data_IF_056082154781
#
_entry.id   IF_056082154781
#
_cell.length_a   1.000
_cell.length_b   1.000
_cell.length_c   1.000
_cell.angle_alpha   90.00
_cell.angle_beta   90.00
_cell.angle_gamma   90.00
#
_symmetry.space_group_name_H-M   'P 1'
#
loop_
_entity.id
_entity.type
_entity.pdbx_description
1 polymer ?
#
# COMPACT_ATOMS: atom_id res chain seq x y z
N UNK A 1 17.50 -20.15 3.38
CA UNK A 1 16.44 -20.72 3.54
C UNK A 1 15.66 -19.88 2.22
N UNK A 2 14.52 -20.84 2.50
CA UNK A 2 13.42 -20.22 1.13
C UNK A 2 12.11 -19.85 2.22
N UNK A 3 10.99 -18.99 1.74
CA UNK A 3 9.92 -18.57 1.76
C UNK A 3 9.20 -18.71 0.53
N UNK A 4 7.74 -18.79 0.77
CA UNK A 4 7.02 -18.32 -0.33
C UNK A 4 6.18 -17.44 0.20
N UNK A 5 6.05 -16.18 -1.06
CA UNK A 5 5.55 -15.15 -0.96
C UNK A 5 4.16 -14.94 -1.84
N UNK A 6 3.00 -14.26 -1.30
CA UNK A 6 2.23 -14.36 -2.21
C UNK A 6 1.03 -13.21 -1.75
N UNK A 7 1.18 -12.26 -3.11
CA UNK A 7 0.49 -11.03 -3.43
C UNK A 7 -1.46 -11.27 -3.38
N UNK A 8 -2.10 -11.23 -2.58
CA UNK A 8 -3.38 -11.48 -3.24
C UNK A 8 -3.94 -10.11 -3.24
N UNK A 9 -4.51 -9.47 -4.79
CA UNK A 9 -4.92 -8.59 -5.14
C UNK A 9 -6.58 -9.02 -5.65
N UNK A 10 -7.37 -7.98 -5.99
CA UNK A 10 -8.85 -7.86 -6.61
C UNK A 10 -9.14 -8.69 -8.12
N UNK A 11 -7.65 -8.61 -8.56
CA UNK A 11 -7.72 -9.22 -9.88
C UNK A 11 -6.87 -10.09 -10.11
N UNK A 12 -5.58 -10.40 -9.43
CA UNK A 12 -4.79 -11.79 -9.90
C UNK A 12 -4.80 -11.53 -8.16
N UNK A 13 -3.96 -12.93 -8.34
CA UNK A 13 -2.49 -13.27 -7.16
C UNK A 13 -1.76 -13.82 -7.88
N UNK A 14 -0.48 -13.02 -7.19
CA UNK A 14 1.06 -13.51 -8.01
C UNK A 14 1.91 -14.21 -6.49
N UNK A 15 2.67 -15.70 -6.67
CA UNK A 15 3.32 -15.77 -5.91
C UNK A 15 4.74 -16.09 -6.64
N UNK A 16 5.66 -16.26 -5.45
CA UNK A 16 7.09 -16.24 -5.71
C UNK A 16 7.48 -16.95 -4.44
N UNK A 17 8.46 -17.87 -5.23
CA UNK A 17 9.84 -18.16 -3.74
C UNK A 17 10.87 -16.83 -3.99
N UNK A 18 11.41 -16.89 -2.56
CA UNK A 18 11.98 -16.10 -2.23
C UNK A 18 13.06 -16.29 -1.16
N UNK A 19 14.35 -15.82 -1.60
CA UNK A 19 15.84 -16.07 -0.38
C UNK A 19 15.53 -15.07 0.60
N UNK A 20 16.16 -15.55 1.68
CA UNK A 20 16.23 -14.51 2.91
C UNK A 20 17.24 -13.18 2.78
N UNK A 21 17.62 -12.99 1.45
CA UNK A 21 17.74 -11.89 1.09
C UNK A 21 16.92 -10.75 0.58
N UNK A 22 15.68 -11.66 0.18
CA UNK A 22 14.40 -11.46 -0.19
C UNK A 22 14.55 -10.89 -1.93
N UNK A 23 15.88 -11.82 -2.53
CA UNK A 23 15.78 -12.07 -4.08
C UNK A 23 14.83 -12.85 -4.75
N UNK A 24 13.65 -13.02 -5.45
CA UNK A 24 12.44 -13.77 -5.87
C UNK A 24 13.17 -14.70 -6.98
N UNK A 25 13.40 -15.74 -6.71
CA UNK A 25 13.91 -16.88 -7.10
C UNK A 25 12.86 -17.70 -8.72
N UNK A 26 12.04 -17.48 -8.67
CA UNK A 26 11.00 -17.60 -9.37
C UNK A 26 9.49 -16.89 -9.03
N UNK A 27 8.90 -16.44 -9.97
CA UNK A 27 7.57 -15.72 -9.89
C UNK A 27 6.49 -16.13 -10.74
N UNK A 28 5.26 -16.29 -10.54
CA UNK A 28 4.19 -16.72 -11.38
C UNK A 28 2.84 -16.14 -11.13
N UNK A 29 1.64 -15.85 -11.50
CA UNK A 29 0.56 -15.47 -11.50
C UNK A 29 -0.82 -16.43 -11.88
N UNK A 30 -2.22 -16.01 -11.10
CA UNK A 30 -3.17 -16.42 -11.80
C UNK A 30 -4.33 -15.22 -11.31
N UNK A 31 -5.45 -15.43 -12.35
CA UNK A 31 -7.10 -14.33 -12.22
C UNK A 31 -7.36 -14.68 -10.37
N UNK A 32 -7.67 -13.85 -9.96
CA UNK A 32 -8.06 -14.02 -8.53
C UNK A 32 -9.48 -14.89 -8.45
N UNK A 33 -10.40 -14.56 -9.59
CA UNK A 33 -11.80 -14.81 -9.67
C UNK A 33 -12.23 -14.53 -8.28
N UNK A 34 -12.85 -13.73 -7.52
CA UNK A 34 -13.31 -13.24 -6.67
C UNK A 34 -14.57 -13.63 -6.49
N UNK A 35 -15.17 -13.85 -7.69
CA UNK A 35 -17.35 -14.35 -7.61
C UNK A 35 -17.21 -15.86 -6.94
N UNK A 36 -16.28 -16.42 -7.10
CA UNK A 36 -16.07 -17.91 -7.34
C UNK A 36 -16.27 -17.97 -5.46
N UNK A 37 -16.12 -17.25 -4.33
CA UNK A 37 -16.20 -17.31 -3.36
C UNK A 37 -14.92 -17.55 -2.79
N UNK A 38 -14.96 -17.43 -1.52
CA UNK A 38 -13.53 -16.76 -0.68
C UNK A 38 -12.72 -18.70 -0.52
N UNK A 39 -13.89 -19.82 -0.24
CA UNK A 39 -12.78 -21.25 -0.70
C UNK A 39 -12.38 -21.60 -1.78
N UNK A 40 -12.77 -20.68 -2.77
CA UNK A 40 -12.17 -21.62 -4.14
C UNK A 40 -10.22 -20.44 -4.02
N UNK A 41 -10.76 -19.24 -3.77
CA UNK A 41 -9.92 -18.23 -3.96
C UNK A 41 -8.95 -18.27 -3.29
N UNK A 42 -8.77 -19.34 -2.00
CA UNK A 42 -8.08 -19.73 -0.84
C UNK A 42 -6.98 -21.12 -1.20
N UNK A 43 -8.35 -21.97 -1.89
CA UNK A 43 -7.44 -23.02 -2.88
C UNK A 43 -6.50 -22.51 -4.01
N UNK A 44 -7.12 -21.80 -4.68
CA UNK A 44 -5.94 -21.21 -5.66
C UNK A 44 -4.90 -20.72 -5.00
N UNK A 45 -4.93 -19.38 -3.76
CA UNK A 45 -3.51 -19.27 -3.02
C UNK A 45 -2.85 -20.18 -2.67
N UNK A 46 -3.25 -21.33 -2.15
CA UNK A 46 -2.50 -22.35 -1.90
C UNK A 46 -1.52 -22.89 -3.00
N UNK A 47 -2.93 -23.56 -4.12
CA UNK A 47 -2.23 -24.10 -5.28
C UNK A 47 -1.12 -23.13 -6.08
N UNK A 48 -1.33 -22.09 -6.37
CA UNK A 48 -0.15 -21.34 -6.54
C UNK A 48 0.80 -21.20 -6.05
N UNK A 49 0.76 -20.86 -4.70
CA UNK A 49 2.27 -21.06 -3.52
C UNK A 49 3.01 -22.08 -3.98
N UNK A 50 2.34 -23.25 -3.68
CA UNK A 50 3.21 -24.56 -3.58
C UNK A 50 3.88 -24.89 -4.92
N UNK A 51 2.93 -24.42 -5.83
CA UNK A 51 3.32 -24.97 -7.19
C UNK A 51 4.66 -23.99 -8.26
N UNK A 52 4.45 -22.90 -6.82
CA UNK A 52 5.67 -21.63 -7.07
C UNK A 52 7.41 -22.86 -6.99
N UNK A 53 7.51 -23.25 -5.95
CA UNK A 53 8.49 -24.14 -5.64
C UNK A 53 8.99 -25.34 -6.87
N UNK A 54 7.69 -26.10 -6.98
CA UNK A 54 7.67 -26.98 -7.68
C UNK A 54 8.50 -26.71 -9.17
N UNK A 55 8.10 -25.33 -9.51
CA UNK A 55 8.02 -24.72 -10.67
C UNK A 55 9.56 -24.75 -11.06
N UNK A 56 10.23 -23.98 -9.47
CA UNK A 56 11.38 -23.69 -9.47
C UNK A 56 12.48 -24.73 -9.42
N UNK A 57 12.07 -25.64 -9.73
CA UNK A 57 13.10 -26.79 -9.69
C UNK A 57 13.87 -26.69 -7.64
N UNK A 58 13.72 -26.65 -7.24
CA UNK A 58 13.76 -26.59 -5.88
C UNK A 58 12.64 -27.72 -5.15
N UNK A 59 13.37 -28.05 -3.80
CA UNK A 59 12.31 -28.80 -2.76
C UNK A 59 11.63 -27.69 -2.05
N UNK A 60 10.45 -28.76 -1.39
CA UNK A 60 9.61 -28.00 -0.63
C UNK A 60 10.41 -28.52 0.94
N UNK A 61 11.01 -29.11 1.41
CA UNK A 61 12.13 -29.02 2.36
C UNK A 61 12.72 -28.39 2.48
N UNK A 62 13.02 -27.48 1.58
CA UNK A 62 14.09 -25.64 1.13
C UNK A 62 13.55 -24.48 2.44
N UNK A 63 11.51 -24.90 2.01
CA UNK A 63 10.81 -24.26 2.20
C UNK A 63 10.37 -24.12 3.98
N UNK A 64 10.38 -22.42 4.43
CA UNK A 64 10.05 -22.82 6.02
C UNK A 64 8.97 -21.95 6.04
N UNK A 65 8.21 -21.18 5.25
CA UNK A 65 6.93 -20.63 5.68
C UNK A 65 6.17 -20.24 4.39
N UNK A 66 5.04 -19.85 4.50
CA UNK A 66 4.20 -19.13 3.30
C UNK A 66 3.85 -17.93 3.90
N UNK A 67 3.61 -16.64 2.98
CA UNK A 67 3.46 -15.35 3.73
C UNK A 67 2.32 -14.76 3.03
N UNK A 68 1.23 -14.32 3.18
CA UNK A 68 -0.05 -13.93 2.31
C UNK A 68 0.06 -12.51 2.51
N UNK A 69 -0.03 -11.73 1.50
CA UNK A 69 -0.69 -10.00 1.72
C UNK A 69 -2.02 -10.22 1.09
N UNK A 70 -2.42 -8.98 1.36
CA UNK A 70 -4.46 -8.93 1.57
C UNK A 70 -4.98 -7.48 1.63
N UNK A 71 -5.13 -7.15 0.31
CA UNK A 71 -5.74 -6.00 0.57
C UNK A 71 -6.98 -5.81 1.79
N UNK A 72 -6.61 -5.98 2.87
CA UNK A 72 -7.95 -6.14 4.37
C UNK A 72 -7.00 -6.00 5.23
N UNK A 73 -7.91 -6.29 6.37
CA UNK A 73 -7.52 -6.62 7.58
C UNK A 73 -7.52 -7.48 7.88
N UNK A 74 -5.93 -7.75 8.81
CA UNK A 74 -6.02 -9.18 9.87
C UNK A 74 -6.10 -9.44 11.19
N UNK A 75 -7.03 -10.31 11.65
CA UNK A 75 -6.53 -10.72 13.02
C UNK A 75 -5.74 -10.99 13.85
N UNK A 76 -4.70 -10.66 13.61
CA UNK A 76 -3.67 -12.01 13.69
C UNK A 76 -3.49 -12.90 14.55
N UNK A 77 -4.82 -12.86 16.00
CA UNK A 77 -5.09 -13.65 17.33
C UNK A 77 -5.46 -15.02 16.79
N UNK A 78 -6.94 -14.68 16.22
CA UNK A 78 -7.68 -15.35 15.50
C UNK A 78 -7.51 -16.52 14.39
N UNK A 79 -6.11 -15.66 13.60
CA UNK A 79 -6.39 -16.04 12.04
C UNK A 79 -7.54 -15.71 11.03
N UNK A 80 -8.00 -14.67 11.59
CA UNK A 80 -9.48 -14.55 10.44
C UNK A 80 -9.39 -13.12 9.96
N UNK A 81 -9.51 -13.17 8.23
CA UNK A 81 -9.55 -11.92 7.63
C UNK A 81 -11.34 -11.31 7.98
N UNK A 82 -11.62 -10.14 8.81
CA UNK A 82 -13.03 -9.56 9.32
C UNK A 82 -13.52 -9.27 8.31
N UNK A 83 -12.37 -8.43 7.29
CA UNK A 83 -13.39 -7.87 6.50
C UNK A 83 -12.23 -6.99 5.40
N UNK A 84 -12.08 -7.76 4.46
CA UNK A 84 -11.67 -7.14 2.84
C UNK A 84 -12.52 -6.76 1.93
N UNK A 85 -13.09 -5.88 1.35
CA UNK A 85 -13.61 -5.50 0.55
C UNK A 85 -13.48 -5.40 -1.06
N UNK A 86 -11.94 -5.49 -0.88
CA UNK A 86 -11.39 -5.97 -2.60
C UNK A 86 -11.73 -7.53 -3.01
N UNK A 87 -11.95 -8.21 -1.78
CA UNK A 87 -11.92 -9.84 -1.84
C UNK A 87 -13.92 -10.23 -1.54
N UNK A 88 -14.35 -9.26 -0.96
CA UNK A 88 -15.62 -9.57 -0.87
C UNK A 88 -15.90 -10.40 0.41
N UNK A 89 -14.52 -10.31 1.31
CA UNK A 89 -14.73 -11.10 2.38
C UNK A 89 -15.47 -10.65 3.97
N UNK A 90 -16.11 -11.54 4.15
CA UNK A 90 -16.49 -11.20 5.67
C UNK A 90 -15.59 -12.40 6.60
N UNK A 91 -15.02 -12.75 8.18
CA UNK A 91 -14.85 -12.84 8.89
C UNK A 91 -14.36 -14.57 8.17
N UNK A 92 -13.33 -14.69 7.35
CA UNK A 92 -12.87 -15.01 6.47
C UNK A 92 -11.64 -16.25 7.37
N UNK A 93 -11.66 -17.43 7.74
CA UNK A 93 -10.53 -18.22 8.81
C UNK A 93 -9.76 -18.19 7.67
N UNK A 94 -8.73 -17.85 7.09
CA UNK A 94 -7.58 -17.94 6.17
C UNK A 94 -6.74 -18.97 6.38
N UNK A 95 -6.16 -18.52 7.77
CA UNK A 95 -5.09 -19.31 8.16
C UNK A 95 -5.64 -21.15 8.53
N UNK A 96 -6.65 -21.00 9.17
CA UNK A 96 -7.54 -22.58 9.13
C UNK A 96 -8.14 -23.32 7.51
N UNK A 97 -8.87 -22.45 6.69
CA UNK A 97 -8.60 -22.85 5.37
C UNK A 97 -7.23 -23.51 4.93
N UNK A 98 -6.06 -22.80 5.17
CA UNK A 98 -4.94 -23.00 4.58
C UNK A 98 -4.35 -24.06 4.85
N UNK A 99 -4.43 -24.63 6.09
CA UNK A 99 -4.18 -26.09 6.61
C UNK A 99 -4.43 -27.02 5.89
N UNK A 100 -5.71 -26.95 5.31
CA UNK A 100 -6.15 -28.08 4.23
C UNK A 100 -5.08 -28.14 3.52
N UNK A 101 -3.95 -27.76 2.92
CA UNK A 101 -3.40 -27.57 1.55
C UNK A 101 -2.25 -27.52 2.42
N UNK A 102 -1.72 -27.36 3.26
CA UNK A 102 0.02 -27.35 3.65
C UNK A 102 -0.05 -27.52 5.26
N UNK A 103 1.32 -28.02 5.61
CA UNK A 103 1.66 -27.98 7.22
C UNK A 103 2.46 -26.69 7.77
N UNK A 104 2.93 -26.18 6.38
CA UNK A 104 4.09 -24.79 6.66
C UNK A 104 3.52 -24.07 7.76
N UNK A 105 3.96 -23.28 8.18
CA UNK A 105 3.31 -22.15 8.51
C UNK A 105 3.38 -21.10 7.81
N UNK A 106 1.89 -20.88 8.06
CA UNK A 106 1.28 -19.37 7.24
C UNK A 106 1.46 -17.79 7.99
N UNK A 107 1.42 -17.08 7.28
CA UNK A 107 1.64 -15.81 7.80
C UNK A 107 0.75 -15.02 6.70
N UNK A 108 0.10 -14.02 7.79
CA UNK A 108 -0.73 -13.04 6.56
C UNK A 108 -1.18 -11.11 7.36
N UNK A 109 -0.74 -10.81 6.14
CA UNK A 109 -0.62 -9.37 7.18
C UNK A 109 -1.71 -8.54 5.45
N UNK A 110 -2.01 -7.32 6.17
CA UNK A 110 -2.15 -6.21 5.05
C UNK A 110 -0.99 -5.73 3.81
N UNK A 111 -2.02 -5.86 2.68
CA UNK A 111 -0.83 -5.24 1.61
C UNK A 111 0.42 -4.06 1.65
N UNK A 112 -0.01 -3.38 2.18
CA UNK A 112 0.66 -2.39 2.71
C UNK A 112 1.52 -2.34 3.67
N UNK A 113 1.31 -3.29 4.43
CA UNK A 113 2.27 -3.59 5.58
C UNK A 113 3.64 -4.10 5.05
N UNK A 114 2.94 -5.71 4.13
CA UNK A 114 3.73 -6.36 3.31
C UNK A 114 4.76 -5.57 2.51
N UNK A 115 3.96 -4.44 1.79
CA UNK A 115 5.29 -3.87 0.74
C UNK A 115 5.81 -2.80 2.20
N UNK A 116 5.51 -2.18 2.89
CA UNK A 116 6.66 -1.38 3.94
C UNK A 116 7.68 -3.00 4.42
N UNK A 117 7.29 -3.78 4.31
CA UNK A 117 8.48 -4.73 4.93
C UNK A 117 9.42 -5.35 4.17
N UNK A 118 9.17 -5.41 2.43
CA UNK A 118 9.67 -5.47 1.27
C UNK A 118 10.83 -4.41 1.53
N UNK A 119 10.48 -3.18 1.83
CA UNK A 119 10.82 -1.52 1.45
C UNK A 119 12.32 -1.78 2.31
N UNK A 120 12.17 -2.49 3.24
CA UNK A 120 13.08 -2.30 4.78
C UNK A 120 13.87 -3.57 4.57
N UNK A 121 13.23 -4.53 4.18
CA UNK A 121 14.46 -5.64 3.22
C UNK A 121 15.27 -5.27 2.40
N UNK A 122 15.03 -5.01 1.44
CA UNK A 122 15.77 -5.11 -0.12
C UNK A 122 15.51 -3.85 -0.57
N UNK A 123 14.31 -2.49 -0.51
CA UNK A 123 14.27 -1.52 -1.07
C UNK A 123 15.08 -0.33 -0.56
N UNK A 124 14.21 1.02 -0.71
CA UNK A 124 14.95 2.33 -0.01
C UNK A 124 15.10 2.16 1.13
N UNK A 125 14.18 1.72 2.15
CA UNK A 125 14.44 1.49 3.07
C UNK A 125 15.74 0.48 4.18
N UNK A 126 16.17 -0.23 3.42
CA UNK A 126 16.60 -1.19 3.82
C UNK A 126 17.96 -0.71 4.65
N UNK A 127 18.60 -1.39 5.22
CA UNK A 127 19.31 -0.89 6.64
C UNK A 127 18.77 0.33 7.59
N UNK A 128 17.38 0.59 7.45
CA UNK A 128 17.24 1.77 8.61
C UNK A 128 16.66 0.50 9.69
N UNK A 129 16.18 1.04 10.84
CA UNK A 129 15.74 -0.14 11.77
C UNK A 129 14.13 0.58 12.25
N UNK A 130 13.38 1.67 11.53
CA UNK A 130 12.13 2.64 12.13
C UNK A 130 12.04 3.24 10.41
N UNK A 131 10.94 2.65 10.04
CA UNK A 131 10.48 3.07 8.50
C UNK A 131 9.02 2.75 8.00
N UNK A 132 8.42 3.86 7.27
CA UNK A 132 7.08 4.31 7.25
C UNK A 132 7.05 3.96 5.88
N UNK A 133 6.36 3.26 5.67
CA UNK A 133 5.73 3.01 4.02
C UNK A 133 4.25 3.68 3.69
N UNK A 134 4.08 4.23 3.07
CA UNK A 134 2.32 5.29 2.63
C UNK A 134 2.23 4.36 1.12
N UNK A 135 1.12 3.97 1.05
CA UNK A 135 0.85 3.94 0.07
C UNK A 135 -0.08 4.86 -0.59
N UNK A 136 -0.49 5.60 -2.04
CA UNK A 136 -0.51 6.50 -2.28
C UNK A 136 -1.87 6.31 -3.87
N UNK A 137 -3.02 5.49 -3.08
CA UNK A 137 -3.97 4.42 -4.09
C UNK A 137 -5.05 5.10 -4.33
N UNK A 138 -6.15 4.19 -4.24
CA UNK A 138 -7.65 4.78 -4.12
C UNK A 138 -7.85 5.07 -2.86
N UNK A 139 -7.01 4.67 -1.94
CA UNK A 139 -7.41 5.20 -0.30
C UNK A 139 -5.73 5.52 -0.30
N UNK A 140 -5.27 5.50 1.28
CA UNK A 140 -3.98 5.67 1.69
C UNK A 140 -3.73 4.98 2.74
N UNK A 141 -2.92 3.74 2.56
CA UNK A 141 -2.63 2.60 3.29
C UNK A 141 -1.36 3.21 3.91
N UNK A 142 -0.78 2.18 5.18
CA UNK A 142 0.19 2.36 5.63
C UNK A 142 0.50 0.79 5.90
N UNK A 143 2.20 0.52 6.35
CA UNK A 143 2.52 -0.32 6.96
C UNK A 143 3.99 0.20 7.70
N UNK A 144 4.14 0.11 9.24
CA UNK A 144 4.54 0.35 9.99
C UNK A 144 5.76 -0.25 10.71
N UNK A 145 7.56 -0.11 10.17
CA UNK A 145 8.22 -0.75 10.48
C UNK A 145 8.79 -0.08 11.90
N UNK A 146 9.35 -0.58 12.89
CA UNK A 146 9.95 -0.75 14.42
C UNK A 146 11.29 -1.62 14.52
N UNK A 147 12.07 -1.22 15.25
CA UNK A 147 12.65 -2.06 15.82
C UNK A 147 13.29 -3.30 14.21
N UNK A 148 13.08 -2.97 13.09
CA UNK A 148 13.58 -3.65 11.70
C UNK A 148 12.25 -4.84 11.50
N UNK A 149 11.21 -4.48 12.32
CA UNK A 149 9.77 -5.86 12.78
C UNK A 149 8.78 -4.71 12.47
N UNK A 150 7.79 -5.60 11.66
CA UNK A 150 6.15 -5.15 11.44
C UNK A 150 5.70 -4.66 12.69
N UNK A 151 4.90 -3.50 12.41
CA UNK A 151 4.64 -2.70 13.64
C UNK A 151 3.19 -2.93 13.92
N UNK A 152 2.40 -4.10 14.12
CA UNK A 152 0.85 -3.84 13.89
C UNK A 152 -0.37 -3.65 15.10
N UNK A 153 0.33 -3.28 16.26
CA UNK A 153 -0.23 -2.82 17.48
C UNK A 153 -1.12 -4.41 18.23
N UNK A 154 -1.37 -3.41 19.41
CA UNK A 154 -1.67 -4.80 20.38
C UNK A 154 -3.15 -5.64 19.23
N UNK A 155 -3.69 -4.60 18.43
CA UNK A 155 -5.19 -5.39 18.24
C UNK A 155 -5.09 -5.85 16.22
N UNK A 156 -3.77 -5.32 16.07
CA UNK A 156 -3.37 -5.63 14.36
C UNK A 156 -4.09 -4.50 13.24
N UNK A 157 -4.11 -3.24 14.29
CA UNK A 157 -4.82 -2.33 13.19
C UNK A 157 -3.66 -1.10 13.53
N UNK A 158 -2.19 -1.11 13.47
CA UNK A 158 -1.91 -0.04 13.75
C UNK A 158 -1.17 1.32 13.06
N UNK A 159 -1.57 0.12 11.99
CA UNK A 159 -0.53 1.13 10.67
C UNK A 159 -2.29 1.28 9.84
N UNK A 160 -3.22 1.21 10.27
CA UNK A 160 -4.44 1.96 9.32
C UNK A 160 -4.40 3.60 9.17
N UNK A 161 -3.17 4.52 8.49
CA UNK A 161 -2.80 5.62 8.88
C UNK A 161 -3.37 6.63 7.81
N UNK A 162 -4.37 6.12 7.35
CA UNK A 162 -5.43 6.68 6.36
C UNK A 162 -6.87 7.12 6.75
N UNK A 163 -7.19 6.16 7.76
CA UNK A 163 -8.25 6.59 8.74
C UNK A 163 -7.61 7.81 9.65
N UNK A 164 -6.40 8.63 9.89
CA UNK A 164 -6.06 9.67 11.38
C UNK A 164 -6.66 10.81 10.36
N UNK A 165 -7.41 11.04 11.35
CA UNK A 165 -7.86 12.54 11.08
C UNK A 165 -7.40 13.60 10.88
N UNK A 166 -6.97 14.16 9.80
CA UNK A 166 -6.35 15.52 9.45
C UNK A 166 -7.06 16.67 9.28
N UNK A 167 -8.20 16.76 9.10
CA UNK A 167 -9.19 17.70 8.98
C UNK A 167 -10.59 17.17 9.75
N UNK A 168 -10.59 18.27 11.29
CA UNK A 168 -11.71 17.77 11.90
C UNK A 168 -12.91 18.60 11.42
N UNK A 169 -13.93 17.59 11.51
CA UNK A 169 -15.71 17.60 10.92
C UNK A 169 -15.43 17.74 9.25
N UNK A 170 -14.60 17.53 8.52
CA UNK A 170 -14.07 17.53 6.93
C UNK A 170 -15.30 16.46 5.93
N UNK A 171 -14.29 16.38 5.12
CA UNK A 171 -15.36 14.90 4.21
C UNK A 171 -15.55 13.54 4.84
N UNK A 172 -16.62 13.53 4.44
CA UNK A 172 -17.16 11.89 5.01
C UNK A 172 -16.30 10.94 4.82
N UNK A 173 -16.08 10.05 5.32
CA UNK A 173 -15.17 8.75 4.87
C UNK A 173 -15.66 7.39 5.27
N UNK A 174 -15.59 6.65 4.29
CA UNK A 174 -16.56 5.51 3.91
C UNK A 174 -15.92 4.44 5.38
N UNK A 175 -15.17 4.39 5.95
CA UNK A 175 -14.66 3.96 7.63
C UNK A 175 -16.06 4.25 8.93
N UNK A 176 -16.75 5.63 8.01
CA UNK A 176 -17.63 5.95 9.04
C UNK A 176 -17.46 7.30 9.73
N UNK A 177 -16.06 7.91 9.76
CA UNK A 177 -15.67 8.90 10.28
C UNK A 177 -15.79 10.00 9.24
N UNK A 178 -15.44 11.41 9.73
CA UNK A 178 -15.22 12.79 9.20
C UNK A 178 -13.32 13.04 9.01
N UNK A 179 -13.17 13.35 8.17
CA UNK A 179 -12.16 13.98 7.88
C UNK A 179 -10.67 13.25 7.87
N UNK A 180 -11.35 11.97 7.32
CA UNK A 180 -9.70 10.98 7.32
C UNK A 180 -8.99 11.80 6.38
N UNK A 181 -7.58 10.99 6.93
CA UNK A 181 -6.35 11.61 5.94
C UNK A 181 -6.38 11.13 4.16
N UNK A 182 -7.20 9.99 3.85
CA UNK A 182 -7.13 9.58 2.52
C UNK A 182 -8.09 10.25 1.94
N UNK A 183 -9.50 11.20 2.49
CA UNK A 183 -10.15 11.68 1.70
C UNK A 183 -9.57 13.13 1.24
N UNK A 184 -8.12 13.14 1.60
CA UNK A 184 -7.56 14.57 1.24
C UNK A 184 -6.09 14.50 0.05
N UNK A 185 -5.35 12.96 0.54
CA UNK A 185 -4.13 12.91 0.40
C UNK A 185 -4.14 11.49 -0.57
N UNK A 186 -5.08 10.68 -1.13
CA UNK A 186 -5.27 9.80 -2.07
C UNK A 186 -5.61 10.40 -3.64
N UNK A 187 -5.51 9.11 -4.58
CA UNK A 187 -6.19 9.52 -5.81
C UNK A 187 -7.32 9.17 -6.23
N UNK A 188 -8.10 9.01 -5.59
CA UNK A 188 -9.97 9.41 -5.59
C UNK A 188 -9.71 11.04 -4.86
N UNK A 189 -9.08 11.72 -4.25
CA UNK A 189 -8.78 12.89 -4.10
C UNK A 189 -8.88 13.84 -4.84
N UNK A 190 -7.61 13.76 -5.70
CA UNK A 190 -7.33 14.07 -6.77
C UNK A 190 -8.39 14.15 -7.37
N UNK A 191 -8.58 12.93 -8.07
CA UNK A 191 -9.87 12.98 -9.22
C UNK A 191 -11.23 13.50 -8.56
N UNK A 192 -11.62 13.62 -7.33
CA UNK A 192 -12.76 14.32 -6.90
C UNK A 192 -12.61 16.08 -7.08
N UNK A 193 -11.11 16.90 -6.88
CA UNK A 193 -10.67 17.82 -7.27
C UNK A 193 -10.74 18.17 -8.77
N UNK A 194 -10.33 17.26 -9.52
CA UNK A 194 -10.90 17.46 -11.00
C UNK A 194 -11.62 17.40 -11.15
N UNK A 195 -12.73 16.53 -10.82
CA UNK A 195 -14.30 16.53 -11.22
C UNK A 195 -15.14 18.45 -10.70
N UNK A 196 -14.68 18.41 -9.46
CA UNK A 196 -15.49 19.63 -9.16
C UNK A 196 -15.04 20.93 -10.07
N UNK A 197 -13.53 20.91 -10.30
CA UNK A 197 -13.07 21.96 -11.52
C UNK A 197 -13.78 22.37 -12.76
N UNK A 198 -13.87 20.74 -13.95
CA UNK A 198 -14.71 20.39 -14.68
C UNK A 198 -16.00 21.11 -14.59
N UNK A 199 -16.77 20.60 -13.33
CA UNK A 199 -17.98 21.06 -13.28
C UNK A 199 -17.86 22.78 -13.14
N UNK A 200 -17.40 23.39 -12.53
CA UNK A 200 -17.08 24.49 -12.45
C UNK A 200 -16.71 25.59 -13.19
N UNK A 201 -15.16 24.53 -14.43
CA UNK A 201 -15.29 25.23 -15.87
C UNK A 201 -15.21 24.32 -16.86
N UNK A 202 -16.61 23.92 -17.59
CA UNK A 202 -16.45 22.69 -18.65
C UNK A 202 -15.45 23.27 -19.73
N UNK A 203 -14.66 24.45 -20.23
CA UNK A 203 -14.05 24.74 -21.24
C UNK A 203 -12.41 24.73 -20.49
N UNK A 204 -12.12 23.94 -19.41
CA UNK A 204 -10.78 23.82 -18.87
C UNK A 204 -9.36 22.68 -19.70
N UNK A 205 -9.19 22.61 -19.57
CA UNK A 205 -8.05 22.04 -20.67
C UNK A 205 -8.15 20.35 -19.81
N UNK A 206 -8.29 19.94 -18.59
CA UNK A 206 -8.71 18.99 -17.75
C UNK A 206 -10.09 18.49 -18.53
N UNK A 207 -10.86 18.76 -18.96
CA UNK A 207 -12.03 18.51 -19.35
C UNK A 207 -11.87 17.94 -21.14
N UNK A 208 -10.95 19.10 -21.68
CA UNK A 208 -11.11 18.41 -23.12
C UNK A 208 -9.77 17.29 -22.96
N UNK A 209 -9.17 17.49 -22.34
CA UNK A 209 -8.34 15.64 -22.08
C UNK A 209 -8.93 14.55 -22.19
N UNK A 210 -10.12 14.72 -21.20
CA UNK A 210 -11.30 13.39 -21.25
C UNK A 210 -12.48 13.44 -22.36
N UNK A 211 -12.46 14.69 -23.24
CA UNK A 211 -12.92 14.36 -24.03
C UNK A 211 -14.77 14.43 -23.72
N UNK A 212 -14.60 15.62 -22.69
CA UNK A 212 -16.23 15.97 -21.80
C UNK A 212 -16.87 14.78 -20.46
N UNK A 213 -16.30 13.68 -20.67
CA UNK A 213 -16.39 12.95 -19.70
C UNK A 213 -15.90 12.88 -18.25
N UNK A 214 -16.71 14.02 -17.62
CA UNK A 214 -16.31 13.99 -16.53
C UNK A 214 -15.71 12.83 -15.37
N UNK A 215 -16.23 11.38 -16.12
CA UNK A 215 -16.79 10.64 -15.18
C UNK A 215 -14.95 10.06 -15.60
N UNK A 216 -14.27 9.82 -16.47
CA UNK A 216 -13.13 9.49 -17.02
C UNK A 216 -12.21 9.67 -16.58
N UNK A 217 -12.36 11.13 -15.40
CA UNK A 217 -11.23 11.73 -15.14
C UNK A 217 -10.53 10.59 -13.93
N UNK A 218 -9.15 10.50 -14.27
CA UNK A 218 -7.74 10.14 -13.39
C UNK A 218 -7.41 11.04 -13.03
N UNK A 219 -6.61 10.31 -11.36
CA UNK A 219 -5.40 11.19 -10.55
C UNK A 219 -4.26 11.66 -11.87
N UNK A 220 -4.02 11.13 -13.05
CA UNK A 220 -2.93 10.69 -13.70
C UNK A 220 -2.83 11.98 -14.51
N UNK A 221 -4.55 12.25 -15.00
CA UNK A 221 -5.23 13.39 -15.80
C UNK A 221 -4.75 14.97 -15.25
N UNK A 222 -4.71 15.04 -13.84
CA UNK A 222 -4.84 15.76 -13.10
C UNK A 222 -3.42 16.27 -12.70
N UNK A 223 -2.55 15.15 -12.62
CA UNK A 223 -1.08 15.25 -12.43
C UNK A 223 -0.40 15.52 -13.68
N UNK A 224 -0.67 14.96 -14.89
CA UNK A 224 0.10 15.67 -16.26
C UNK A 224 -0.13 16.87 -16.80
N UNK A 225 -1.14 17.25 -16.26
CA UNK A 225 -1.73 18.70 -16.68
C UNK A 225 -0.71 19.64 -15.53
N UNK A 226 -0.74 19.73 -14.42
CA UNK A 226 -0.18 20.36 -13.18
C UNK A 226 1.70 20.05 -13.85
N UNK A 227 1.93 19.00 -14.27
CA UNK A 227 3.80 19.12 -14.28
C UNK A 227 3.59 20.03 -15.69
N UNK A 228 2.05 20.00 -16.71
CA UNK A 228 3.10 20.66 -18.15
C UNK A 228 2.30 22.74 -18.03
N UNK A 229 2.04 23.02 -16.45
CA UNK A 229 1.98 24.28 -15.92
C UNK A 229 0.61 24.57 -16.37
N UNK A 230 -0.69 23.71 -16.45
CA UNK A 230 -1.76 24.27 -16.16
C UNK A 230 -2.38 24.96 -15.15
N UNK A 231 -2.47 26.27 -14.73
CA UNK A 231 -2.71 26.66 -13.19
C UNK A 231 -3.71 26.14 -12.20
N UNK A 232 -4.87 25.44 -12.79
CA UNK A 232 -5.85 25.10 -12.05
C UNK A 232 -5.33 23.72 -11.69
N UNK A 233 -4.88 23.32 -12.44
CA UNK A 233 -4.49 21.98 -12.02
C UNK A 233 -3.27 21.67 -11.25
N UNK A 234 -2.38 22.51 -11.34
CA UNK A 234 -0.96 22.96 -10.28
C UNK A 234 -1.93 23.15 -9.01
N UNK A 235 -2.91 24.31 -8.52
CA UNK A 235 -3.41 24.24 -7.54
C UNK A 235 -4.00 23.05 -6.78
N UNK A 236 -4.68 22.06 -7.34
CA UNK A 236 -5.30 20.62 -7.33
C UNK A 236 -3.95 20.13 -6.41
N UNK A 237 -2.86 20.35 -7.43
CA UNK A 237 -1.71 19.10 -7.09
C UNK A 237 -1.04 19.97 -5.88
N UNK A 238 -0.55 21.17 -5.84
CA UNK A 238 -0.18 21.84 -4.40
C UNK A 238 -0.85 21.62 -3.39
N UNK A 239 -2.33 21.81 -3.05
CA UNK A 239 -3.29 21.42 -2.06
C UNK A 239 -3.58 20.29 -1.73
N UNK A 240 -3.28 18.98 -2.52
CA UNK A 240 -2.77 18.03 -2.77
C UNK A 240 -1.61 17.32 -1.31
N UNK A 241 -0.37 18.03 -2.01
CA UNK A 241 0.79 17.98 -1.40
C UNK A 241 0.54 18.93 -0.10
N UNK A 242 -0.21 19.58 0.28
CA UNK A 242 -0.58 20.00 1.34
C UNK A 242 -0.96 19.23 2.56
N UNK A 243 -1.85 18.51 1.87
CA UNK A 243 -2.91 17.29 2.66
C UNK A 243 -2.22 16.50 2.80
N UNK A 244 -0.83 15.86 1.75
CA UNK A 244 -0.13 14.49 2.23
C UNK A 244 0.90 15.06 3.37
N UNK A 245 1.45 16.18 3.34
CA UNK A 245 2.46 16.69 4.17
C UNK A 245 2.14 16.52 5.78
N UNK A 246 0.72 17.40 5.69
CA UNK A 246 0.07 17.27 6.86
C UNK A 246 0.06 16.21 7.51
N UNK A 247 -0.51 15.15 6.78
CA UNK A 247 -0.28 13.76 7.22
C UNK A 247 1.15 13.16 7.55
N UNK A 248 2.35 13.18 6.52
CA UNK A 248 3.26 12.52 7.17
C UNK A 248 4.07 13.66 8.44
N UNK A 249 3.76 14.70 8.48
CA UNK A 249 4.34 15.49 9.78
C UNK A 249 3.80 14.93 10.88
N UNK A 250 2.33 14.44 10.65
CA UNK A 250 1.68 13.67 12.04
C UNK A 250 2.65 12.27 12.51
N UNK A 251 2.65 11.84 11.11
CA UNK A 251 3.64 10.54 11.52
C UNK A 251 5.02 10.66 11.99
N UNK A 252 5.56 11.71 11.28
CA UNK A 252 6.88 11.96 12.24
C UNK A 252 6.65 12.78 13.36
N UNK A 253 5.88 12.85 14.21
CA UNK A 253 5.79 13.52 15.29
C UNK A 253 5.73 12.46 16.04
N UNK A 254 4.64 10.94 16.05
CA UNK A 254 4.11 9.91 16.31
C UNK A 254 5.42 8.87 16.65
N UNK A 255 5.74 8.55 15.47
CA UNK A 255 6.73 7.71 15.13
C UNK A 255 8.34 8.15 14.91
N UNK A 256 9.00 9.19 15.06
CA UNK A 256 9.56 9.49 15.04
C UNK A 256 11.10 8.72 14.01
N UNK A 257 10.29 8.27 12.40
CA UNK A 257 11.27 7.12 11.81
C UNK A 257 12.01 7.78 11.11
N UNK A 258 13.14 7.01 10.67
CA UNK A 258 14.53 7.38 9.60
C UNK A 258 13.79 7.79 8.56
N UNK A 259 12.77 6.89 7.82
CA UNK A 259 12.39 7.57 6.41
C UNK A 259 11.25 7.03 6.20
N UNK A 260 10.46 7.41 5.46
CA UNK A 260 8.92 7.52 5.12
C UNK A 260 9.11 7.34 3.91
N UNK A 261 8.72 6.16 3.19
CA UNK A 261 8.57 5.65 1.69
C UNK A 261 7.57 5.94 0.98
N UNK A 262 6.71 6.56 0.07
CA UNK A 262 5.91 6.99 -0.68
C UNK A 262 5.60 5.79 -2.03
N UNK A 263 4.51 5.16 -2.06
CA UNK A 263 4.58 3.96 -3.10
C UNK A 263 3.35 4.30 -3.33
N UNK A 264 1.95 3.35 -4.05
CA UNK A 264 1.07 3.59 -5.11
C UNK A 264 1.02 4.51 -6.07
N UNK A 265 0.30 4.44 -6.77
CA UNK A 265 -0.20 4.52 -8.03
C UNK A 265 -0.06 6.51 -8.17
N UNK A 266 0.20 7.04 -7.36
CA UNK A 266 0.58 8.69 -7.30
C UNK A 266 1.59 8.95 -7.14
N UNK A 267 2.39 7.73 -6.59
CA UNK A 267 3.90 8.16 -6.14
C UNK A 267 4.89 7.84 -7.81
N UNK A 268 4.35 7.00 -8.65
CA UNK A 268 4.53 6.89 -10.01
C UNK A 268 4.76 8.55 -10.94
N UNK A 269 4.44 9.34 -10.41
CA UNK A 269 4.63 11.13 -10.95
C UNK A 269 6.13 11.19 -10.21
N UNK A 270 6.64 10.50 -9.70
CA UNK A 270 8.35 10.55 -9.61
C UNK A 270 8.76 11.49 -8.99
N UNK A 271 9.57 12.41 -9.04
CA UNK A 271 10.52 13.50 -8.69
C UNK A 271 9.46 14.33 -8.12
N UNK A 272 8.56 14.60 -9.40
CA UNK A 272 7.04 16.13 -10.01
C UNK A 272 6.50 15.94 -7.86
N UNK A 273 6.40 14.85 -7.27
CA UNK A 273 5.73 14.80 -6.25
C UNK A 273 6.48 14.68 -5.00
N UNK A 274 7.90 14.08 -4.99
CA UNK A 274 9.32 13.88 -4.18
C UNK A 274 9.70 15.67 -3.54
N UNK A 275 9.89 16.17 -4.85
CA UNK A 275 10.25 17.75 -5.06
C UNK A 275 9.46 18.26 -4.35
N UNK A 276 8.47 18.20 -4.55
CA UNK A 276 7.36 19.21 -3.69
C UNK A 276 6.52 18.93 -2.33
N UNK A 277 7.02 17.47 -2.47
CA UNK A 277 6.58 16.94 -0.29
C UNK A 277 7.92 17.73 0.28
N UNK A 278 9.33 17.70 -0.30
CA UNK A 278 10.41 18.01 0.40
C UNK A 278 10.50 19.72 0.59
N UNK A 279 10.46 20.09 -0.57
CA UNK A 279 9.97 21.25 -0.17
C UNK A 279 8.84 21.70 0.80
N UNK A 280 8.07 21.30 0.93
CA UNK A 280 7.25 21.70 1.87
C UNK A 280 7.06 21.12 3.18
N UNK A 281 7.89 19.97 3.74
CA UNK A 281 7.83 19.27 4.57
C UNK A 281 8.63 19.63 5.99
N UNK A 282 9.74 20.82 5.67
CA UNK A 282 10.30 21.37 6.67
C UNK A 282 9.13 22.61 6.95
N UNK A 283 8.37 23.24 6.41
CA UNK A 283 7.71 24.30 7.08
C UNK A 283 6.24 23.80 7.94
N UNK A 284 6.81 22.21 8.12
CA UNK A 284 4.98 21.62 9.02
C UNK A 284 5.86 20.99 10.29
N UNK A 285 7.52 20.38 10.22
CA UNK A 285 7.88 19.64 11.02
C UNK A 285 7.88 20.76 12.33
N UNK A 286 7.95 19.34 13.46
CA UNK A 286 7.94 20.20 14.70
C UNK A 286 9.20 20.68 14.94
N UNK A 287 10.36 20.15 15.34
CA UNK A 287 11.52 20.56 15.16
C UNK A 287 12.53 20.90 13.74
N UNK A 288 12.96 21.87 14.09
CA UNK A 288 13.49 22.16 12.52
C UNK A 288 15.15 22.29 12.49
N UNK A 289 15.56 22.33 14.21
CA UNK A 289 16.94 22.31 14.24
C UNK A 289 17.41 20.66 15.00
N UNK A 290 16.88 19.93 14.63
CA UNK A 290 16.72 18.63 14.43
C UNK A 290 16.35 17.32 12.98
N UNK A 291 17.34 16.41 13.20
CA UNK A 291 17.06 15.61 11.99
C UNK A 291 15.75 14.72 12.02
N UNK A 292 14.72 14.75 10.92
CA UNK A 292 13.40 13.93 10.39
C UNK A 292 13.43 12.94 9.53
N UNK A 293 12.44 12.47 9.59
CA UNK A 293 12.62 11.41 8.60
C UNK A 293 12.84 11.75 7.31
N UNK A 294 13.75 11.33 6.36
CA UNK A 294 13.80 11.63 5.09
C UNK A 294 12.74 10.73 4.11
N UNK A 295 12.18 11.38 3.19
CA UNK A 295 10.86 10.81 2.03
C UNK A 295 11.55 10.44 0.67
N UNK A 296 10.81 9.44 0.44
CA UNK A 296 11.81 8.71 -0.73
C UNK A 296 10.56 8.04 -1.17
N UNK A 297 11.16 7.91 -2.84
CA UNK A 297 10.07 6.79 -3.18
C UNK A 297 10.22 5.24 -3.35
N UNK A 298 9.48 4.69 -3.42
CA UNK A 298 9.67 3.35 -3.43
C UNK A 298 9.74 2.71 -4.30
N UNK A 299 10.70 1.79 -4.26
CA UNK A 299 12.20 1.19 -5.27
C UNK A 299 11.36 -0.13 -6.15
N UNK A 300 10.26 -1.52 -5.27
CA UNK A 300 10.40 -2.57 -5.50
C UNK A 300 9.26 -2.68 -6.28
N UNK A 301 8.31 -1.73 -6.70
CA UNK A 301 6.88 -1.86 -7.14
C UNK A 301 6.15 -2.87 -7.02
N UNK A 302 6.16 -3.37 -8.31
CA UNK A 302 5.35 -4.66 -8.14
C UNK A 302 5.63 -6.13 -7.30
N UNK A 303 6.87 -6.14 -7.24
CA UNK A 303 7.37 -6.97 -6.72
C UNK A 303 7.26 -6.98 -5.03
N UNK A 304 7.01 -5.93 -4.66
CA UNK A 304 6.96 -5.54 -3.23
C UNK A 304 5.82 -6.56 -2.41
N UNK A 305 4.88 -6.61 -2.92
CA UNK A 305 3.83 -7.60 -2.41
C UNK A 305 4.07 -9.24 -1.99
N UNK A 306 5.13 -9.55 -3.10
CA UNK A 306 5.54 -11.00 -3.41
C UNK A 306 6.68 -10.70 -1.90
N UNK A 307 7.65 -9.93 -2.56
CA UNK A 307 8.77 -9.95 -1.22
C UNK A 307 8.44 -10.05 0.22
N UNK A 308 7.59 -8.71 0.25
CA UNK A 308 7.23 -8.52 1.87
C UNK A 308 6.56 -9.59 2.74
N UNK A 309 5.49 -9.92 1.60
CA UNK A 309 4.98 -11.36 2.41
C UNK A 309 5.61 -12.54 2.13
N UNK A 310 6.51 -13.46 1.73
CA UNK A 310 7.87 -13.59 2.35
C UNK A 310 8.02 -13.79 3.16
N UNK A 311 8.81 -12.13 3.37
CA UNK A 311 9.21 -11.97 4.65
C UNK A 311 8.35 -11.69 6.03
N UNK A 312 7.32 -11.72 5.86
CA UNK A 312 6.55 -12.31 7.02
C UNK A 312 7.05 -13.92 7.66
N UNK A 313 7.45 -14.68 6.98
CA UNK A 313 8.23 -15.93 7.16
C UNK A 313 8.98 -15.43 8.23
N UNK A 314 9.82 -15.05 7.97
CA UNK A 314 11.51 -14.92 8.60
C UNK A 314 11.28 -14.07 9.82
N UNK A 315 10.51 -13.31 9.92
CA UNK A 315 10.22 -11.98 11.27
C UNK A 315 10.14 -12.42 12.40
#
# INVERSE_FOLDING_TARGET
MLYIGIDVGGMSIKAGLVDEEGNILFKHSCPTGVERGYGAVIRDIAQLGLSTVEKSGHSMDEVKAIGIGIPGIMDQRTGIVPFCTNLSWHDVPIIEEMKQYTDLPVYVDNDATVAGLAESVKGVSAGTKDSLFVTLGTGVGGGVIMNGRVFSGSHGVASEIGHMVTVAGGLPCTCGKRGCWERYASATALIRAGRVLCAEKPSCPLMKQVNGDIRAITAKDVIDLAMNGDDDCVRIFDNYVYHLVVGLTNLINVYDPEVIVLGGGVSHCGEFLLNAVRALLPKYVFFKTMPYARVELATLTNDAGIIGAAMLGKA
#
